data_IF_194121223810
#
_entry.id   IF_194121223810
#
_cell.length_a   1.000
_cell.length_b   1.000
_cell.length_c   1.000
_cell.angle_alpha   90.00
_cell.angle_beta   90.00
_cell.angle_gamma   90.00
#
_symmetry.space_group_name_H-M   'P 1'
#
loop_
_entity.id
_entity.type
_entity.pdbx_description
1 polymer ?
#
# COMPACT_ATOMS: atom_id res chain seq x y z
N UNK A 1 6.69 10.69 4.03
CA UNK A 1 5.60 9.61 4.27
C UNK A 1 4.65 9.78 2.66
N UNK A 2 4.66 8.53 1.91
CA UNK A 2 3.95 8.34 0.80
C UNK A 2 3.46 7.55 1.13
N UNK A 3 1.95 8.26 1.29
CA UNK A 3 0.15 7.54 1.41
C UNK A 3 0.00 8.89 1.67
N UNK A 4 -1.74 9.08 2.01
CA UNK A 4 -2.67 9.98 2.18
C UNK A 4 -2.49 10.91 0.71
N UNK A 5 -2.44 10.31 -0.52
CA UNK A 5 -2.01 10.76 -2.06
C UNK A 5 -3.60 10.73 -2.86
N UNK A 6 -4.20 10.62 -2.59
CA UNK A 6 -5.80 10.31 -2.87
C UNK A 6 -6.88 10.34 -1.30
N UNK A 7 -7.80 11.06 -0.99
CA UNK A 7 -8.52 10.76 0.15
C UNK A 7 -9.80 11.58 0.12
N UNK A 8 -11.14 11.27 0.59
CA UNK A 8 -12.21 12.27 1.25
C UNK A 8 -12.30 13.52 1.27
N UNK A 9 -10.73 13.97 0.72
CA UNK A 9 -10.81 15.34 0.85
C UNK A 9 -11.09 15.74 -1.10
N UNK A 10 -11.02 15.13 -1.57
CA UNK A 10 -11.28 14.73 -3.21
C UNK A 10 -12.84 14.71 -3.41
N UNK A 11 -13.28 14.98 -4.64
CA UNK A 11 -14.40 14.60 -5.29
C UNK A 11 -14.90 13.43 -6.29
N UNK A 12 -13.54 12.83 -5.83
CA UNK A 12 -13.93 11.46 -7.12
C UNK A 12 -12.81 10.12 -6.42
N UNK A 13 -12.93 9.38 -6.38
CA UNK A 13 -12.24 8.10 -5.73
C UNK A 13 -10.93 8.02 -6.14
N UNK A 14 -9.90 7.59 -5.37
CA UNK A 14 -8.27 7.57 -5.57
C UNK A 14 -7.55 6.55 -4.77
N UNK A 15 -6.51 6.16 -4.89
CA UNK A 15 -5.97 5.11 -4.62
C UNK A 15 -4.64 5.39 -2.78
N UNK A 16 -4.96 4.94 -1.89
CA UNK A 16 -4.20 6.38 -1.16
C UNK A 16 -2.88 6.50 -1.00
N UNK A 17 -2.20 5.07 -1.66
CA UNK A 17 -0.56 5.10 -1.82
C UNK A 17 0.14 4.68 -3.01
N UNK A 18 -0.83 5.08 -4.35
CA UNK A 18 -0.56 4.46 -5.68
C UNK A 18 0.87 4.60 -5.76
N UNK A 19 1.67 3.42 -6.40
CA UNK A 19 3.43 3.09 -6.44
C UNK A 19 3.94 4.28 -7.93
N UNK A 20 3.11 3.62 -8.63
CA UNK A 20 2.85 4.74 -9.99
C UNK A 20 1.87 5.53 -10.60
N UNK A 21 2.07 6.24 -11.30
CA UNK A 21 0.96 7.27 -11.85
C UNK A 21 0.10 6.49 -12.69
N UNK A 22 -1.49 6.42 -13.14
CA UNK A 22 -2.01 6.05 -14.09
C UNK A 22 -1.61 7.01 -15.60
N UNK A 23 -1.89 6.22 -16.84
CA UNK A 23 -1.56 6.62 -18.23
C UNK A 23 -2.46 7.80 -18.22
N UNK A 24 -3.69 7.58 -18.07
CA UNK A 24 -4.33 9.27 -18.02
C UNK A 24 -4.31 10.06 -17.01
N UNK A 25 -3.50 10.07 -16.34
CA UNK A 25 -3.43 11.32 -15.22
C UNK A 25 -2.27 12.13 -15.80
N UNK A 26 -2.58 13.57 -15.88
CA UNK A 26 -1.87 14.64 -15.93
C UNK A 26 -1.30 15.56 -15.41
N UNK A 27 -0.52 16.25 -15.61
CA UNK A 27 0.09 17.66 -14.48
C UNK A 27 0.08 17.50 -13.19
N UNK A 28 -0.51 17.75 -12.07
CA UNK A 28 -0.17 17.59 -11.08
C UNK A 28 -0.44 16.13 -10.03
N UNK A 29 -1.84 15.40 -10.77
CA UNK A 29 -2.16 14.15 -10.33
C UNK A 29 -1.26 13.27 -10.80
N UNK A 30 -0.57 13.19 -11.73
CA UNK A 30 1.07 12.76 -11.86
C UNK A 30 1.76 12.48 -11.15
N UNK A 31 1.90 13.52 -10.20
CA UNK A 31 2.73 13.49 -9.27
C UNK A 31 2.58 12.80 -8.05
N UNK A 32 1.35 12.14 -8.04
CA UNK A 32 0.72 12.10 -6.42
C UNK A 32 0.85 10.31 -6.65
N UNK A 33 2.21 10.38 -6.34
CA UNK A 33 2.54 8.77 -6.04
C UNK A 33 3.53 8.45 -5.59
N UNK A 34 3.90 7.31 -5.15
CA UNK A 34 5.45 6.83 -4.23
C UNK A 34 6.24 7.01 -5.56
N UNK A 35 6.75 6.70 -6.54
CA UNK A 35 7.97 6.87 -7.26
C UNK A 35 8.20 8.65 -7.53
N UNK A 36 7.00 9.13 -7.59
CA UNK A 36 7.56 10.54 -7.93
C UNK A 36 7.61 11.59 -6.68
N UNK A 37 7.65 11.09 -5.60
CA UNK A 37 7.56 11.45 -4.15
C UNK A 37 9.42 10.98 -3.39
N UNK A 38 9.72 9.99 -4.04
CA UNK A 38 11.07 9.75 -4.07
C UNK A 38 11.75 10.13 -5.10
N UNK A 39 11.44 9.79 -6.47
CA UNK A 39 12.03 11.27 -7.15
C UNK A 39 11.99 12.59 -6.70
N UNK A 40 11.67 13.26 -6.43
CA UNK A 40 11.49 14.37 -5.74
C UNK A 40 12.67 14.74 -4.24
N UNK A 41 12.67 13.77 -3.19
CA UNK A 41 13.62 13.93 -2.75
C UNK A 41 15.15 13.77 -2.51
N UNK A 42 15.08 13.10 -3.80
CA UNK A 42 16.06 12.47 -4.43
C UNK A 42 16.99 12.97 -5.20
N UNK A 43 15.76 14.72 -6.27
CA UNK A 43 16.24 15.22 -6.67
C UNK A 43 16.73 16.40 -6.15
N UNK A 44 16.14 16.78 -4.20
CA UNK A 44 16.83 17.82 -3.66
C UNK A 44 18.12 17.26 -2.68
N UNK A 45 18.66 16.44 -3.41
CA UNK A 45 19.63 15.62 -2.69
C UNK A 45 19.61 14.79 -1.53
N UNK A 46 18.55 14.14 -1.37
CA UNK A 46 18.75 13.03 -0.21
C UNK A 46 19.26 11.98 -0.44
N UNK A 47 20.29 11.53 0.08
CA UNK A 47 20.71 9.71 -0.08
C UNK A 47 19.79 8.70 -0.01
N UNK A 48 19.70 8.31 -1.30
CA UNK A 48 19.18 7.25 -1.42
C UNK A 48 18.88 6.11 -0.14
N UNK A 49 19.90 5.68 0.20
CA UNK A 49 20.10 4.78 1.82
C UNK A 49 19.46 5.23 2.72
N UNK A 50 19.04 6.83 2.97
CA UNK A 50 18.46 7.40 3.92
C UNK A 50 17.15 7.41 3.66
N UNK A 51 16.75 7.79 2.42
CA UNK A 51 15.09 7.43 1.98
C UNK A 51 14.39 6.15 2.76
N UNK A 52 13.28 6.31 3.60
CA UNK A 52 12.79 5.00 3.87
C UNK A 52 10.93 5.26 3.11
N UNK A 53 10.53 3.78 2.39
CA UNK A 53 9.66 4.12 1.69
C UNK A 53 8.16 4.05 2.89
N UNK A 54 7.30 5.00 2.94
CA UNK A 54 6.13 4.84 3.90
C UNK A 54 5.05 3.47 3.18
N UNK A 55 4.57 3.27 3.95
CA UNK A 55 3.52 1.49 3.75
C UNK A 55 2.52 2.24 4.51
N UNK A 56 1.30 2.02 3.76
CA UNK A 56 0.11 2.36 4.95
C UNK A 56 -0.62 1.58 4.85
N UNK A 57 -0.75 0.51 6.39
CA UNK A 57 -1.46 -0.51 6.60
C UNK A 57 -3.38 -0.20 6.85
N UNK A 58 -3.46 0.71 6.40
CA UNK A 58 -4.92 1.56 6.18
C UNK A 58 -5.08 1.97 4.44
N UNK A 59 -6.48 1.70 4.59
CA UNK A 59 -7.04 2.31 3.15
C UNK A 59 -8.13 3.98 3.31
N UNK A 60 -8.22 4.65 2.48
CA UNK A 60 -8.33 6.04 2.27
C UNK A 60 -10.02 5.76 1.37
N UNK A 61 -11.43 5.45 2.01
CA UNK A 61 -12.59 5.07 2.00
C UNK A 61 -13.32 6.30 1.39
N UNK A 62 -14.48 6.01 0.43
CA UNK A 62 -15.19 7.05 -0.30
C UNK A 62 -16.69 6.56 0.21
N UNK A 63 -17.86 7.24 -0.09
CA UNK A 63 -19.16 6.78 -0.09
C UNK A 63 -19.29 7.62 -2.02
N UNK A 64 -19.69 6.07 -2.85
CA UNK A 64 -20.37 6.63 -4.18
C UNK A 64 -21.37 7.28 -4.46
N UNK A 65 -21.56 8.32 -5.13
CA UNK A 65 -22.65 9.23 -5.41
C UNK A 65 -23.37 8.69 -6.90
N UNK A 66 -22.35 7.82 -7.25
CA UNK A 66 -23.19 6.69 -8.65
C UNK A 66 -23.39 5.48 -8.80
N UNK A 67 -23.25 4.73 -9.86
CA UNK A 67 -22.84 3.16 -10.04
C UNK A 67 -22.19 2.84 -10.33
N UNK A 68 -20.82 4.01 -10.41
CA UNK A 68 -19.77 3.88 -10.87
C UNK A 68 -19.13 3.25 -9.43
N UNK A 69 -18.32 2.70 -9.78
CA UNK A 69 -17.17 1.86 -8.80
C UNK A 69 -15.63 2.09 -9.03
N UNK A 70 -15.40 2.54 -10.53
CA UNK A 70 -14.43 2.47 -10.85
C UNK A 70 -12.97 3.44 -9.95
N UNK A 71 -11.92 3.38 -10.48
CA UNK A 71 -10.81 4.91 -9.86
C UNK A 71 -11.74 5.95 -10.95
N UNK A 72 -11.38 7.26 -9.80
CA UNK A 72 -11.95 8.26 -10.66
C UNK A 72 -13.35 8.59 -10.48
N UNK A 73 -14.39 7.40 -9.70
CA UNK A 73 -15.37 7.67 -9.47
C UNK A 73 -16.02 8.73 -8.66
N UNK A 74 -17.24 9.64 -8.89
CA UNK A 74 -17.63 10.10 -8.40
C UNK A 74 -18.09 10.24 -6.73
N UNK A 75 -18.03 10.68 -6.03
CA UNK A 75 -17.86 10.63 -3.67
C UNK A 75 -18.78 12.02 -3.96
N UNK A 76 -19.60 11.36 -2.52
CA UNK A 76 -20.51 12.18 -1.55
C UNK A 76 -19.86 12.60 -0.63
N UNK A 77 -18.07 12.04 -0.37
CA UNK A 77 -17.34 12.41 0.74
C UNK A 77 -17.03 11.22 0.93
N UNK A 78 -16.32 10.98 2.03
CA UNK A 78 -15.51 9.95 2.85
C UNK A 78 -16.27 8.87 3.01
N UNK A 79 -15.76 6.91 2.95
CA UNK A 79 -16.77 6.18 3.83
C UNK A 79 -17.27 6.37 4.72
N UNK A 80 -18.24 4.96 5.50
CA UNK A 80 -18.97 5.43 6.21
C UNK A 80 -17.44 4.62 7.64
N UNK A 81 -17.54 5.45 8.48
CA UNK A 81 -16.90 5.38 9.49
C UNK A 81 -16.81 3.85 9.89
N UNK A 82 -15.67 2.66 10.15
CA UNK A 82 -15.73 1.36 10.32
C UNK A 82 -15.70 1.29 11.73
N UNK A 83 -15.77 -0.40 12.08
CA UNK A 83 -16.38 -0.26 13.76
C UNK A 83 -15.17 0.39 14.68
N UNK A 84 -14.02 -0.01 14.17
CA UNK A 84 -12.92 0.27 14.90
C UNK A 84 -12.35 1.62 14.96
N UNK A 85 -11.94 2.14 13.97
CA UNK A 85 -11.41 3.08 13.54
C UNK A 85 -12.28 4.24 13.40
N UNK A 86 -13.56 4.05 13.47
CA UNK A 86 -14.38 5.14 13.89
C UNK A 86 -13.78 6.70 13.32
N UNK A 87 -13.55 6.64 11.82
CA UNK A 87 -13.53 7.73 11.50
C UNK A 87 -13.76 7.48 10.21
N UNK A 88 -14.30 8.99 9.45
CA UNK A 88 -15.26 8.71 8.35
C UNK A 88 -13.84 9.09 7.03
N UNK A 89 -13.82 8.08 6.29
CA UNK A 89 -12.75 8.24 5.03
C UNK A 89 -11.84 7.76 5.35
N UNK A 90 -11.53 6.78 6.40
CA UNK A 90 -10.08 5.65 7.14
C UNK A 90 -10.97 4.75 7.25
N UNK A 91 -10.00 4.13 7.20
CA UNK A 91 -10.40 2.22 7.55
C UNK A 91 -9.29 1.20 7.09
N UNK A 92 -8.62 0.48 8.42
CA UNK A 92 -7.37 0.22 8.93
C UNK A 92 -7.29 -1.80 7.87
N UNK A 93 -6.51 -2.07 7.55
CA UNK A 93 -6.42 -3.36 6.86
C UNK A 93 -7.02 -4.66 7.43
N UNK A 94 -7.50 -4.84 8.57
CA UNK A 94 -7.89 -5.67 9.29
C UNK A 94 -9.58 -5.73 9.14
N UNK A 95 -10.28 -4.21 9.07
CA UNK A 95 -11.33 -3.57 9.00
C UNK A 95 -11.41 -3.83 7.27
N UNK A 96 -10.84 -3.73 6.22
CA UNK A 96 -10.90 -4.17 4.96
C UNK A 96 -11.32 -5.48 4.89
N UNK A 97 -10.32 -6.56 5.67
CA UNK A 97 -10.44 -7.51 5.31
C UNK A 97 -12.09 -8.24 5.83
N UNK A 98 -12.42 -7.62 6.84
CA UNK A 98 -13.79 -8.15 6.96
C UNK A 98 -15.04 -7.84 5.88
N UNK A 99 -14.44 -6.12 5.30
CA UNK A 99 -15.50 -6.26 4.06
C UNK A 99 -15.13 -6.81 3.13
N UNK A 100 -14.00 -7.22 2.98
CA UNK A 100 -14.13 -8.44 1.49
C UNK A 100 -14.56 -9.75 1.96
N UNK A 101 -14.33 -10.45 3.11
CA UNK A 101 -15.36 -11.54 4.05
C UNK A 101 -17.38 -11.28 3.77
N UNK A 102 -16.97 -10.06 3.69
CA UNK A 102 -18.35 -9.53 3.41
C UNK A 102 -19.19 -9.57 2.28
N UNK A 103 -18.20 -10.05 1.15
CA UNK A 103 -18.43 -9.80 -0.27
C UNK A 103 -18.33 -8.59 -0.80
N UNK A 104 -17.38 -7.97 -0.53
CA UNK A 104 -16.48 -6.50 -0.80
C UNK A 104 -15.95 -7.31 -2.59
N UNK A 105 -15.53 -6.69 -4.02
CA UNK A 105 -15.26 -6.85 -4.34
C UNK A 105 -14.18 -6.27 -4.87
N UNK A 106 -12.95 -6.96 -4.33
CA UNK A 106 -11.70 -6.19 -5.02
C UNK A 106 -11.20 -6.17 -6.59
N UNK A 107 -10.75 -4.98 -6.35
CA UNK A 107 -10.60 -5.20 -7.56
C UNK A 107 -8.65 -4.27 -7.35
N UNK A 108 -7.80 -5.10 -8.56
CA UNK A 108 -6.18 -4.47 -8.77
C UNK A 108 -5.72 -3.36 -9.98
N UNK A 109 -5.44 -2.41 -9.80
CA UNK A 109 -4.68 -1.53 -10.45
C UNK A 109 -3.53 -2.07 -11.18
N UNK A 110 -3.26 -2.01 -12.42
CA UNK A 110 -2.18 -2.59 -13.10
C UNK A 110 -1.21 -1.95 -13.43
N UNK A 111 -1.31 -0.55 -13.53
CA UNK A 111 -0.76 0.81 -13.81
C UNK A 111 -0.22 1.28 -12.55
N UNK A 112 -1.03 1.65 -11.86
CA UNK A 112 -0.51 1.97 -10.24
C UNK A 112 -0.50 1.49 -8.82
N UNK A 113 -0.19 -0.07 -9.26
CA UNK A 113 0.35 -1.23 -8.63
C UNK A 113 -0.51 -0.81 -6.86
N UNK A 114 -1.43 -0.83 -6.95
CA UNK A 114 -2.62 -0.73 -5.29
C UNK A 114 -3.85 -1.39 -5.82
N UNK A 115 -4.35 -2.09 -4.81
CA UNK A 115 -5.73 -2.20 -4.74
C UNK A 115 -7.21 -1.50 -4.60
N UNK A 116 -7.95 -1.13 -4.87
CA UNK A 116 -9.42 -1.06 -4.47
C UNK A 116 -9.94 -2.08 -4.08
N UNK A 117 -11.05 -1.53 -3.07
CA UNK A 117 -12.29 -3.02 -3.06
C UNK A 117 -13.60 -1.71 -2.89
N UNK A 118 -15.12 -2.31 -3.29
CA UNK A 118 -16.17 -1.46 -3.05
C UNK A 118 -17.03 -2.89 -3.06
N UNK A 119 -18.25 -2.16 -2.10
CA UNK A 119 -19.32 -3.04 -1.46
C UNK A 119 -20.48 -2.16 -1.58
N UNK A 120 -21.31 -2.43 -2.31
CA UNK A 120 -22.71 -0.94 -2.69
C UNK A 120 -21.86 -0.14 -3.07
N UNK A 121 -22.20 1.29 -1.82
CA UNK A 121 -21.55 2.67 -2.28
C UNK A 121 -20.22 2.78 -1.67
N UNK A 122 -19.81 2.15 -0.60
CA UNK A 122 -18.91 1.67 -0.35
C UNK A 122 -17.55 1.12 -1.21
N UNK A 123 -16.69 1.83 -1.21
CA UNK A 123 -15.14 2.33 -1.76
C UNK A 123 -14.02 2.65 -0.81
N UNK A 124 -12.80 1.52 -0.87
CA UNK A 124 -11.71 2.25 -0.43
C UNK A 124 -10.42 1.65 -1.23
N UNK A 125 -9.55 3.01 -1.07
CA UNK A 125 -7.96 2.27 -1.83
C UNK A 125 -6.75 2.34 -0.73
N UNK A 126 -6.60 0.74 -1.03
CA UNK A 126 -5.30 0.79 -0.24
C UNK A 126 -4.48 -0.15 -0.32
N UNK A 127 -3.65 -0.91 0.62
CA UNK A 127 -2.44 -1.73 0.39
C UNK A 127 -2.79 -3.47 1.10
N UNK A 128 -2.39 -4.32 0.33
CA UNK A 128 -2.33 -5.62 0.50
C UNK A 128 -1.19 -6.33 -0.17
N UNK A 129 -0.90 -7.61 0.64
CA UNK A 129 0.01 -8.37 0.22
C UNK A 129 0.56 -8.95 -1.29
N UNK A 130 -0.39 -7.87 -2.56
CA UNK A 130 0.71 -7.86 -3.80
C UNK A 130 1.03 -6.37 -3.58
N UNK A 131 0.58 -5.18 -3.39
CA UNK A 131 0.84 -3.70 -3.69
C UNK A 131 2.09 -3.77 -3.03
N UNK A 132 2.04 -4.12 -1.85
CA UNK A 132 3.53 -4.54 -0.63
C UNK A 132 4.48 -4.95 -1.05
N UNK A 133 4.24 -5.99 -2.09
CA UNK A 133 5.29 -7.00 -2.95
C UNK A 133 5.89 -6.11 -3.57
N UNK A 134 5.51 -5.41 -4.79
CA UNK A 134 5.23 -4.67 -6.04
C UNK A 134 5.99 -3.18 -4.88
N UNK A 135 5.61 -2.46 -4.00
CA UNK A 135 6.23 -1.58 -3.33
C UNK A 135 7.70 -1.81 -2.36
N UNK A 136 7.72 -2.99 -2.04
CA UNK A 136 8.84 -3.46 -1.54
C UNK A 136 10.25 -3.72 -2.79
N UNK A 137 9.81 -4.41 -3.52
CA UNK A 137 10.73 -4.65 -4.92
C UNK A 137 11.22 -3.33 -5.57
N UNK A 138 10.25 -2.22 -5.66
CA UNK A 138 10.61 -0.88 -5.79
C UNK A 138 11.52 0.32 -5.00
N UNK A 139 11.52 -0.30 -3.78
CA UNK A 139 12.58 0.26 -2.85
C UNK A 139 13.85 -0.62 -3.24
N UNK A 140 13.91 -2.11 -3.18
CA UNK A 140 15.13 -2.23 -3.43
C UNK A 140 15.41 -2.14 -4.81
N UNK A 141 14.70 -2.20 -6.01
CA UNK A 141 15.55 -1.27 -6.78
C UNK A 141 15.55 0.18 -6.58
N UNK A 142 15.35 0.93 -5.98
CA UNK A 142 16.18 2.43 -6.35
C UNK A 142 16.83 2.41 -5.22
N UNK A 143 17.34 1.28 -4.22
CA UNK A 143 18.45 1.64 -3.41
C UNK A 143 17.91 2.36 -2.15
N UNK A 144 16.88 2.34 -1.45
CA UNK A 144 16.19 3.12 -0.21
C UNK A 144 16.79 2.42 0.61
N UNK A 145 16.89 3.08 1.84
CA UNK A 145 17.54 2.99 3.10
C UNK A 145 16.74 1.26 3.93
N UNK A 146 15.02 1.56 3.34
CA UNK A 146 13.91 0.72 3.73
C UNK A 146 12.83 0.96 3.55
N UNK A 147 11.94 0.76 4.56
CA UNK A 147 10.35 0.84 4.63
C UNK A 147 9.82 1.46 5.85
N UNK A 148 8.73 2.35 6.32
CA UNK A 148 8.51 2.72 7.68
C UNK A 148 7.21 2.42 7.20
N UNK A 149 6.10 2.09 8.28
CA UNK A 149 4.80 1.40 8.37
C UNK A 149 4.03 2.28 9.15
N UNK A 150 3.10 2.41 8.43
CA UNK A 150 1.96 3.15 9.03
C UNK A 150 0.96 2.73 9.50
N UNK A 151 -0.07 1.83 9.94
CA UNK A 151 0.52 1.72 11.04
C UNK A 151 0.53 -0.31 12.08
N UNK A 152 1.35 -0.38 13.05
CA UNK A 152 1.65 -1.95 13.33
C UNK A 152 0.05 -2.30 14.07
N UNK A 153 -0.90 -1.54 14.52
CA UNK A 153 -2.27 -1.36 14.68
C UNK A 153 -3.05 -1.71 13.83
N UNK A 154 -2.80 -1.42 13.16
CA UNK A 154 -4.06 -1.21 11.49
C UNK A 154 -3.90 -2.46 10.67
N UNK A 155 -2.30 -3.80 10.95
CA UNK A 155 -2.36 -4.63 10.30
C UNK A 155 -3.52 -5.89 10.63
N UNK A 156 -3.63 -7.08 10.49
CA UNK A 156 -4.40 -8.03 11.30
C UNK A 156 -3.54 -8.84 12.03
N UNK A 157 -3.24 -7.62 13.44
CA UNK A 157 -2.11 -8.14 15.03
C UNK A 157 -2.42 -9.18 15.38
N UNK A 158 -3.93 -9.80 15.52
CA UNK A 158 -4.83 -11.26 16.07
C UNK A 158 -3.93 -12.02 15.20
N UNK A 159 -4.40 -11.89 14.52
CA UNK A 159 -4.85 -13.11 13.53
C UNK A 159 -6.47 -13.59 12.87
N UNK A 160 -7.14 -12.34 13.27
CA UNK A 160 -8.81 -12.80 13.28
C UNK A 160 -9.58 -12.78 12.19
N UNK A 161 -9.10 -11.43 11.38
CA UNK A 161 -9.68 -11.26 10.45
C UNK A 161 -9.58 -11.26 8.66
N UNK A 162 -8.17 -11.36 8.33
CA UNK A 162 -8.15 -11.69 7.33
C UNK A 162 -7.74 -13.47 6.93
N UNK A 163 -7.65 -14.27 7.98
CA UNK A 163 -7.36 -15.63 7.78
C UNK A 163 -5.55 -15.93 7.05
N UNK A 164 -4.90 -14.63 7.43
CA UNK A 164 -3.36 -15.26 6.80
C UNK A 164 -2.19 -14.84 8.31
N UNK A 165 -2.97 -15.22 9.66
CA UNK A 165 -2.04 -15.13 10.79
C UNK A 165 -1.85 -14.01 11.67
N UNK A 166 -1.03 -14.12 12.64
CA UNK A 166 -0.98 -12.40 13.02
C UNK A 166 0.39 -11.98 12.43
N UNK A 167 -0.13 -10.76 12.45
CA UNK A 167 0.93 -9.63 11.22
C UNK A 167 1.30 -9.42 9.61
N UNK A 168 0.45 -10.25 9.16
CA UNK A 168 0.36 -10.79 7.70
C UNK A 168 0.92 -10.28 7.02
N UNK A 169 0.89 -8.17 6.76
CA UNK A 169 1.99 -7.29 5.89
C UNK A 169 2.90 -7.13 6.54
N UNK A 170 3.05 -6.67 7.91
CA UNK A 170 4.62 -6.64 8.80
C UNK A 170 5.56 -7.97 8.66
N UNK A 171 5.04 -9.14 8.06
CA UNK A 171 5.83 -10.24 8.24
C UNK A 171 5.86 -10.70 6.52
N UNK A 172 5.18 -10.43 5.91
CA UNK A 172 5.92 -9.99 4.61
C UNK A 172 6.71 -9.28 4.40
N UNK A 173 6.52 -7.64 4.73
CA UNK A 173 7.56 -6.63 4.72
C UNK A 173 8.55 -6.78 5.36
N UNK A 174 8.91 -7.59 6.31
CA UNK A 174 10.07 -7.72 7.43
C UNK A 174 11.38 -8.90 6.50
N UNK A 175 10.37 -9.89 6.40
CA UNK A 175 10.60 -11.18 5.32
C UNK A 175 11.18 -10.71 4.03
N UNK A 176 10.37 -10.03 3.12
CA UNK A 176 10.93 -9.48 1.55
C UNK A 176 12.23 -8.25 1.92
N UNK A 177 12.36 -7.77 2.64
CA UNK A 177 13.76 -7.01 2.86
C UNK A 177 14.54 -8.11 3.61
N UNK A 178 14.69 -9.24 4.10
CA UNK A 178 15.78 -9.70 4.80
C UNK A 178 16.13 -10.32 3.52
N UNK A 179 14.99 -10.88 2.88
CA UNK A 179 15.71 -11.86 1.11
C UNK A 179 16.42 -11.09 0.56
N UNK A 180 17.17 -9.84 0.68
CA UNK A 180 17.98 -9.45 -0.01
C UNK A 180 19.21 -8.79 0.32
N UNK A 181 19.03 -9.81 1.93
CA UNK A 181 20.68 -9.25 3.09
C UNK A 181 21.48 -10.87 2.52
N UNK A 182 21.34 -11.53 1.29
CA UNK A 182 22.07 -12.83 1.19
C UNK A 182 23.25 -11.94 0.35
N UNK A 183 24.72 -11.00 1.16
CA UNK A 183 25.08 -10.78 0.96
C UNK A 183 26.41 -12.06 -0.05
N UNK A 184 26.90 -11.12 -1.17
CA UNK A 184 27.59 -12.02 -2.39
C UNK A 184 28.99 -12.48 -1.43
N UNK A 185 29.16 -12.53 -0.34
CA UNK A 185 29.49 -13.10 0.08
C UNK A 185 29.57 -14.48 1.51
N UNK A 186 28.26 -14.82 1.41
CA UNK A 186 28.11 -16.23 1.91
C UNK A 186 27.80 -17.17 1.18
N UNK A 187 27.74 -17.17 -0.51
CA UNK A 187 27.59 -17.77 -1.11
C UNK A 187 29.15 -18.66 -1.90
N UNK A 188 29.85 -18.11 -1.41
CA UNK A 188 31.55 -18.79 -1.38
C UNK A 188 31.87 -19.25 -0.30
N UNK A 189 31.08 -19.46 1.16
CA UNK A 189 31.01 -20.38 1.94
C UNK A 189 30.28 -21.64 2.15
N UNK A 190 29.57 -21.49 1.87
CA UNK A 190 28.78 -22.98 1.51
C UNK A 190 29.17 -23.69 0.19
N UNK A 191 30.09 -23.47 -0.89
CA UNK A 191 30.56 -24.43 -1.09
C UNK A 191 31.80 -25.25 -0.90
N UNK A 192 32.64 -24.86 -0.02
CA UNK A 192 33.65 -24.95 0.47
C UNK A 192 33.68 -26.31 1.60
N UNK A 193 32.45 -26.34 2.16
CA UNK A 193 31.94 -27.39 3.22
C UNK A 193 31.44 -28.53 2.57
N UNK A 194 31.19 -29.10 1.36
CA UNK A 194 30.81 -29.89 0.70
C UNK A 194 31.73 -30.76 -0.16
N UNK A 195 33.28 -30.57 0.22
CA UNK A 195 34.53 -30.64 -0.59
C UNK A 195 35.31 -31.55 0.79
N UNK A 196 35.38 -31.63 1.77
CA UNK A 196 36.21 -32.14 2.89
C UNK A 196 35.68 -33.18 3.39
#
# INVERSE_FOLDING_TARGET
MTYDLHGSWEAVTGLNSPLYPAAEESGNARKLNQQAAVQVWRAGGAPAEKLNLGIALYGRSFTLSSGDTGLRAPTSGGGTPAQYTQEAGYISYYEICSMLSSGATRVFDTEQKAPYAYLGNQWVGYDDAESIGHKIDFLKQEGLGGSMVWAVDLDDFSGQFCNQGRYPLMNLIKGRLEMGVFNASDARETVLLSLV
#
